data_IF_965183780151
#
_entry.id   IF_965183780151
#
_cell.length_a   1.000
_cell.length_b   1.000
_cell.length_c   1.000
_cell.angle_alpha   90.00
_cell.angle_beta   90.00
_cell.angle_gamma   90.00
#
_symmetry.space_group_name_H-M   'P 1'
#
loop_
_entity.id
_entity.type
_entity.pdbx_description
1 polymer ?
#
# COMPACT_ATOMS: atom_id res chain seq x y z
N UNK A 1 -34.23 24.75 59.72
CA UNK A 1 -34.35 23.87 58.47
C UNK A 1 -33.54 25.01 57.10
N UNK A 2 -32.45 24.50 56.78
CA UNK A 2 -31.95 25.32 56.01
C UNK A 2 -31.55 24.46 54.92
N UNK A 3 -31.98 23.37 53.82
CA UNK A 3 -32.07 22.44 52.82
C UNK A 3 -31.18 23.26 51.73
N UNK A 4 -29.88 22.98 51.94
CA UNK A 4 -28.39 23.36 51.05
C UNK A 4 -28.95 22.35 49.89
N UNK A 5 -29.06 23.12 48.57
CA UNK A 5 -29.14 22.57 47.33
C UNK A 5 -28.11 22.20 46.28
N UNK A 6 -26.98 21.28 46.38
CA UNK A 6 -25.98 21.07 45.73
C UNK A 6 -26.21 20.28 44.50
N UNK A 7 -26.06 21.43 43.43
CA UNK A 7 -26.66 21.11 42.24
C UNK A 7 -25.03 20.19 41.73
N UNK A 8 -24.90 19.21 41.72
CA UNK A 8 -23.88 18.65 41.09
C UNK A 8 -24.17 18.25 39.40
N UNK A 9 -23.49 19.33 38.61
CA UNK A 9 -23.37 19.32 37.44
C UNK A 9 -22.32 18.37 36.90
N UNK A 10 -22.74 17.20 36.31
CA UNK A 10 -22.50 16.39 35.36
C UNK A 10 -21.56 16.72 34.98
N UNK A 11 -20.17 17.00 34.71
CA UNK A 11 -19.55 17.41 33.32
C UNK A 11 -19.75 16.27 32.78
N UNK A 12 -20.08 15.92 31.80
CA UNK A 12 -20.06 15.31 30.51
C UNK A 12 -18.65 15.62 29.44
N UNK A 13 -17.67 15.52 30.37
CA UNK A 13 -16.38 15.03 29.03
C UNK A 13 -16.50 14.06 27.98
N UNK A 14 -17.46 14.47 26.91
CA UNK A 14 -17.64 13.67 26.12
C UNK A 14 -15.73 13.64 25.05
N UNK A 15 -14.59 12.96 25.94
CA UNK A 15 -13.38 13.08 25.05
C UNK A 15 -13.47 12.71 23.71
N UNK A 16 -13.78 13.96 23.02
CA UNK A 16 -13.70 13.64 21.84
C UNK A 16 -12.23 12.61 20.93
N UNK A 17 -12.70 11.34 20.85
CA UNK A 17 -11.77 10.07 19.91
C UNK A 17 -10.93 10.69 19.12
N UNK A 18 -9.90 11.51 18.54
CA UNK A 18 -9.59 11.93 17.68
C UNK A 18 -9.07 10.36 16.69
N UNK A 19 -10.10 9.49 16.05
CA UNK A 19 -9.39 8.50 14.76
C UNK A 19 -8.09 8.80 14.37
N UNK A 20 -7.04 8.96 14.90
CA UNK A 20 -6.16 8.64 14.05
C UNK A 20 -5.64 7.73 13.28
N UNK A 21 -6.03 8.57 11.92
CA UNK A 21 -5.76 6.48 10.96
C UNK A 21 -4.12 6.20 11.38
N UNK A 22 -3.91 5.39 11.01
CA UNK A 22 -2.94 4.25 11.28
C UNK A 22 -2.32 4.52 9.79
N UNK A 23 -1.09 4.95 9.91
CA UNK A 23 -0.56 5.05 8.74
C UNK A 23 0.56 3.94 9.11
N UNK A 24 0.91 3.14 7.95
CA UNK A 24 2.21 1.96 7.45
C UNK A 24 2.39 2.65 6.44
N UNK A 25 3.64 2.22 6.32
CA UNK A 25 5.08 2.35 4.85
C UNK A 25 5.84 1.36 4.96
N UNK A 26 5.24 0.52 3.62
CA UNK A 26 6.29 -0.38 3.07
C UNK A 26 6.80 0.02 2.01
N UNK A 27 8.47 -0.53 2.10
CA UNK A 27 9.19 -0.33 1.10
C UNK A 27 9.64 -1.65 0.27
N UNK A 28 9.66 -1.44 -0.90
CA UNK A 28 10.31 -2.39 -1.63
C UNK A 28 11.07 -2.31 -2.64
N UNK A 29 12.76 -2.92 -2.93
CA UNK A 29 13.62 -2.82 -4.31
C UNK A 29 13.33 -4.05 -4.74
N UNK A 30 12.77 -3.30 -6.20
CA UNK A 30 12.46 -4.15 -7.48
C UNK A 30 13.85 -4.70 -7.96
N UNK A 31 14.02 -6.31 -8.15
CA UNK A 31 15.10 -6.67 -8.70
C UNK A 31 14.57 -8.13 -8.75
N UNK A 32 15.58 -8.69 -9.83
CA UNK A 32 14.98 -9.75 -10.77
C UNK A 32 15.24 -11.08 -9.11
N UNK A 33 16.18 -10.38 -8.32
CA UNK A 33 16.58 -11.15 -7.53
C UNK A 33 15.81 -11.30 -6.17
N UNK A 34 14.46 -10.53 -6.16
CA UNK A 34 13.55 -10.21 -5.27
C UNK A 34 12.37 -11.63 -5.39
N UNK A 35 12.80 -12.29 -6.62
CA UNK A 35 11.40 -12.89 -7.19
C UNK A 35 12.00 -14.82 -6.80
N UNK A 36 10.66 -15.62 -6.16
CA UNK A 36 11.06 -16.57 -5.62
C UNK A 36 11.85 -17.53 -6.34
N UNK A 37 12.21 -17.48 -7.79
CA UNK A 37 12.87 -17.92 -8.45
C UNK A 37 13.84 -16.87 -8.98
N UNK A 38 15.11 -16.32 -8.73
CA UNK A 38 15.57 -15.24 -9.14
C UNK A 38 15.49 -14.84 -10.73
N UNK A 39 15.59 -14.07 -11.33
CA UNK A 39 15.62 -13.88 -12.83
C UNK A 39 16.91 -13.14 -12.71
N UNK A 40 17.57 -13.67 -13.79
CA UNK A 40 18.44 -12.76 -14.38
C UNK A 40 18.39 -11.69 -14.62
N UNK A 41 18.24 -10.03 -14.62
CA UNK A 41 17.54 -9.16 -14.94
C UNK A 41 18.65 -7.84 -14.57
N UNK A 42 18.63 -6.99 -15.92
CA UNK A 42 19.44 -5.43 -15.13
C UNK A 42 18.51 -4.87 -15.05
N UNK A 43 17.14 -4.86 -14.81
CA UNK A 43 15.99 -4.07 -14.08
C UNK A 43 16.14 -4.10 -12.96
N UNK A 44 16.11 -2.89 -12.44
CA UNK A 44 15.85 -2.15 -10.99
C UNK A 44 14.83 -1.11 -10.44
N UNK A 45 14.54 -1.37 -9.75
CA UNK A 45 13.71 -0.23 -9.02
C UNK A 45 13.19 -0.03 -7.36
N UNK A 46 12.60 1.12 -7.43
CA UNK A 46 11.79 1.20 -5.72
C UNK A 46 10.48 1.35 -5.40
N UNK A 47 9.61 0.92 -5.16
CA UNK A 47 8.59 1.43 -4.44
C UNK A 47 8.29 1.52 -3.01
N UNK A 48 7.51 2.24 -2.68
CA UNK A 48 6.69 3.10 -1.46
C UNK A 48 5.23 2.55 -1.61
N UNK A 49 4.82 1.94 -0.75
CA UNK A 49 2.98 1.82 -0.18
C UNK A 49 3.02 2.29 0.98
N UNK A 50 2.07 3.16 0.71
CA UNK A 50 1.73 3.84 1.91
C UNK A 50 0.67 3.74 2.16
N UNK A 51 0.12 3.03 3.39
CA UNK A 51 -1.12 2.50 4.09
C UNK A 51 -1.71 3.18 5.16
N UNK A 52 -2.48 4.62 4.65
CA UNK A 52 -3.64 5.21 6.06
C UNK A 52 -4.79 5.06 6.14
N UNK A 53 -5.35 3.77 6.93
CA UNK A 53 -6.60 3.09 6.80
C UNK A 53 -7.08 2.46 6.26
N UNK A 54 -7.79 2.67 5.40
CA UNK A 54 -7.86 1.50 4.26
C UNK A 54 -6.91 2.19 2.67
N UNK A 55 -6.91 2.97 3.27
CA UNK A 55 -5.89 3.69 1.95
C UNK A 55 -4.66 3.81 1.49
N UNK A 56 -4.86 2.29 0.01
CA UNK A 56 -3.25 2.24 -0.49
C UNK A 56 -3.01 3.07 -1.23
N UNK A 57 -1.68 4.06 -0.88
CA UNK A 57 -0.99 4.85 -2.18
C UNK A 57 0.36 4.26 -1.96
N UNK A 58 0.88 4.23 -3.99
CA UNK A 58 1.98 3.01 -4.25
C UNK A 58 2.50 4.41 -5.24
N UNK A 59 3.71 4.76 -4.78
CA UNK A 59 4.40 5.69 -5.63
C UNK A 59 5.87 4.61 -6.01
N UNK A 60 6.67 4.99 -6.78
CA UNK A 60 7.83 4.45 -7.62
C UNK A 60 8.59 4.54 -8.57
N UNK A 61 9.15 3.54 -8.96
CA UNK A 61 9.97 3.61 -10.55
C UNK A 61 10.15 1.71 -10.94
N UNK A 62 10.91 1.97 -12.01
CA UNK A 62 11.18 0.74 -12.31
C UNK A 62 11.87 1.37 -13.83
N UNK A 63 13.06 0.78 -13.79
CA UNK A 63 14.50 0.86 -14.98
C UNK A 63 15.11 -0.25 -15.76
N UNK A 64 15.67 0.02 -16.71
CA UNK A 64 16.42 -0.97 -16.89
C UNK A 64 15.92 -2.14 -17.11
N UNK A 65 14.99 -2.89 -17.63
CA UNK A 65 14.26 -3.88 -17.86
C UNK A 65 15.07 -4.38 -19.38
N UNK A 66 15.23 -5.96 -18.71
CA UNK A 66 15.93 -6.65 -20.01
C UNK A 66 15.33 -6.66 -20.93
N UNK A 67 13.65 -7.15 -20.73
CA UNK A 67 12.70 -7.12 -21.62
C UNK A 67 12.13 -5.47 -22.31
N UNK A 68 10.97 -5.77 -22.86
CA UNK A 68 9.73 -4.38 -22.88
C UNK A 68 9.12 -4.80 -21.54
N UNK A 69 8.27 -3.80 -21.22
CA UNK A 69 7.13 -3.96 -20.21
C UNK A 69 5.99 -4.80 -20.89
N UNK A 70 5.41 -5.84 -20.52
CA UNK A 70 4.44 -6.59 -21.38
C UNK A 70 2.78 -6.24 -20.56
N UNK A 71 1.61 -5.51 -20.78
CA UNK A 71 0.59 -5.51 -19.78
C UNK A 71 -0.09 -6.41 -20.12
N UNK A 72 0.11 -7.70 -21.33
CA UNK A 72 -0.79 -8.79 -21.37
C UNK A 72 -0.50 -9.95 -20.04
N UNK A 73 0.68 -9.78 -19.29
CA UNK A 73 1.37 -10.65 -18.30
C UNK A 73 0.32 -9.91 -17.30
N UNK A 74 -0.92 -10.31 -16.31
CA UNK A 74 -1.19 -10.30 -15.68
C UNK A 74 -1.53 -8.48 -15.79
N UNK A 75 -1.49 -7.58 -16.49
CA UNK A 75 -1.52 -6.05 -15.96
C UNK A 75 -0.37 -6.36 -16.17
N UNK A 76 0.94 -6.22 -16.31
CA UNK A 76 2.29 -6.13 -16.31
C UNK A 76 2.97 -5.97 -14.58
N UNK A 77 2.61 -4.99 -13.96
CA UNK A 77 3.19 -4.30 -12.62
C UNK A 77 2.10 -4.76 -11.91
N UNK A 78 2.12 -5.51 -10.75
CA UNK A 78 0.70 -5.53 -9.56
C UNK A 78 1.45 -6.14 -8.39
N UNK A 79 0.65 -5.96 -7.38
CA UNK A 79 1.14 -6.81 -5.99
C UNK A 79 0.35 -7.44 -5.53
N UNK A 80 1.05 -8.62 -5.07
CA UNK A 80 0.36 -9.74 -4.35
C UNK A 80 0.05 -9.46 -2.76
N UNK A 81 -1.18 -9.77 -2.58
CA UNK A 81 -1.37 -10.15 -0.73
C UNK A 81 -1.44 -11.14 -0.49
N UNK A 82 -0.81 -11.49 0.55
CA UNK A 82 -1.43 -12.99 0.98
C UNK A 82 -0.80 -12.72 2.57
N UNK A 83 -1.16 -14.03 3.28
CA UNK A 83 -0.34 -13.91 4.77
C UNK A 83 0.85 -13.72 4.60
N UNK A 84 1.61 -13.41 6.03
CA UNK A 84 2.85 -13.76 5.71
C UNK A 84 3.61 -14.86 5.81
N UNK A 85 4.38 -15.36 4.95
CA UNK A 85 4.74 -16.29 5.01
C UNK A 85 4.25 -17.07 3.30
N UNK A 86 3.16 -16.80 2.74
CA UNK A 86 2.29 -17.11 1.64
C UNK A 86 2.42 -16.43 0.84
N UNK A 87 2.67 -17.27 -0.64
CA UNK A 87 2.33 -16.43 -1.73
C UNK A 87 1.19 -16.15 -2.11
N UNK A 88 0.25 -15.12 -1.80
CA UNK A 88 -0.44 -14.51 -2.21
C UNK A 88 -1.03 -14.35 -3.41
N UNK A 89 -2.53 -14.39 -3.91
CA UNK A 89 -2.95 -13.95 -5.32
C UNK A 89 -2.70 -12.66 -5.97
N UNK A 90 -2.75 -11.84 -6.85
CA UNK A 90 -2.46 -10.79 -7.29
C UNK A 90 -3.84 -10.25 -7.14
N UNK A 91 -3.39 -9.05 -5.97
CA UNK A 91 -4.39 -8.01 -5.00
C UNK A 91 -4.77 -6.94 -6.07
N UNK A 92 -3.89 -6.43 -6.67
CA UNK A 92 -3.88 -4.66 -6.81
C UNK A 92 -2.88 -4.83 -8.41
N UNK A 93 -3.50 -4.59 -9.94
CA UNK A 93 -2.68 -4.00 -10.85
C UNK A 93 -2.71 -2.96 -10.84
N UNK A 94 -1.38 -2.30 -10.71
CA UNK A 94 -0.26 -1.30 -10.86
C UNK A 94 -0.31 -0.47 -12.21
N UNK A 95 -0.56 0.96 -12.10
CA UNK A 95 -0.45 1.54 -13.53
C UNK A 95 0.39 2.62 -13.40
N UNK A 96 1.62 1.72 -14.46
CA UNK A 96 2.25 2.48 -14.59
C UNK A 96 2.48 3.90 -15.77
N UNK A 97 3.34 5.18 -15.71
CA UNK A 97 3.40 5.87 -16.84
C UNK A 97 5.51 5.20 -17.14
N UNK A 98 4.88 4.76 -18.60
CA UNK A 98 6.02 3.98 -19.17
C UNK A 98 7.02 4.73 -20.60
N UNK A 99 8.32 4.43 -20.08
CA UNK A 99 8.78 5.40 -20.69
C UNK A 99 8.77 5.11 -22.43
N UNK A 100 9.36 5.51 -23.14
CA UNK A 100 9.25 5.56 -24.33
C UNK A 100 9.56 4.13 -25.20
N UNK A 101 10.98 3.48 -24.64
CA UNK A 101 11.36 2.16 -24.75
C UNK A 101 10.56 1.01 -24.26
N UNK A 102 9.55 1.62 -23.24
CA UNK A 102 9.29 0.51 -22.49
C UNK A 102 9.84 -0.59 -21.84
N UNK A 103 11.87 0.29 -21.15
CA UNK A 103 11.99 -0.55 -20.47
C UNK A 103 12.27 0.16 -19.05
N UNK A 104 10.98 1.15 -18.95
CA UNK A 104 11.21 1.65 -17.48
C UNK A 104 9.88 2.40 -17.27
N UNK A 105 9.69 2.95 -16.16
CA UNK A 105 8.75 3.78 -15.89
C UNK A 105 7.97 4.09 -14.39
N UNK A 106 7.37 4.61 -13.85
CA UNK A 106 6.87 5.39 -12.85
C UNK A 106 5.66 5.33 -12.62
N UNK A 107 5.24 4.99 -11.22
CA UNK A 107 3.87 4.30 -10.23
C UNK A 107 4.06 6.30 -9.82
N UNK A 108 2.76 6.86 -9.86
CA UNK A 108 2.32 8.14 -9.60
C UNK A 108 1.01 7.61 -8.72
N UNK A 109 0.95 8.22 -7.65
CA UNK A 109 -0.11 8.31 -6.31
C UNK A 109 -0.87 8.55 -7.19
N UNK A 110 -1.27 9.40 -8.18
CA UNK A 110 -2.57 9.96 -8.88
C UNK A 110 -3.47 8.57 -9.64
N UNK A 111 -2.54 7.96 -10.33
CA UNK A 111 -3.01 6.76 -10.59
C UNK A 111 -2.76 5.08 -9.84
N UNK A 112 -2.03 5.28 -8.78
CA UNK A 112 -1.84 4.44 -8.07
C UNK A 112 -2.27 4.52 -6.60
N UNK A 113 -3.73 5.23 -6.31
CA UNK A 113 -4.55 5.34 -5.02
C UNK A 113 -5.81 3.78 -5.26
N UNK A 114 -5.14 3.21 -3.99
CA UNK A 114 -6.51 1.88 -4.21
C UNK A 114 -7.26 2.00 -2.78
N UNK A 115 -8.12 1.84 -2.93
CA UNK A 115 -9.25 1.78 -1.61
C UNK A 115 -9.45 0.03 -1.23
N UNK A 116 -8.54 -0.30 -0.23
CA UNK A 116 -8.56 -2.06 0.12
C UNK A 116 -9.94 -1.76 1.09
N UNK A 117 -9.94 -3.51 0.96
CA UNK A 117 -10.97 -4.10 1.50
C UNK A 117 -10.79 -4.12 2.89
N UNK A 118 -11.56 -4.86 3.42
CA UNK A 118 -11.48 -5.20 5.07
C UNK A 118 -10.50 -6.41 4.98
N UNK A 119 -10.53 -7.01 4.47
CA UNK A 119 -9.86 -7.90 3.94
C UNK A 119 -8.23 -8.00 3.62
N UNK A 120 -7.80 -7.35 2.54
CA UNK A 120 -6.95 -6.89 1.90
C UNK A 120 -6.14 -6.29 3.32
N UNK A 121 -7.13 -4.93 4.08
CA UNK A 121 -6.06 -4.16 4.77
C UNK A 121 -5.64 -5.59 6.15
N UNK A 122 -6.60 -6.09 6.19
CA UNK A 122 -6.46 -7.50 7.46
C UNK A 122 -5.08 -8.39 7.20
N UNK A 123 -4.72 -8.42 5.50
CA UNK A 123 -3.80 -9.27 5.48
C UNK A 123 -2.18 -8.27 5.47
N UNK A 124 -2.69 -7.26 5.56
CA UNK A 124 -1.44 -6.34 5.42
C UNK A 124 -0.22 -6.00 6.64
N UNK A 125 -1.07 -6.51 7.63
CA UNK A 125 -1.11 -6.37 8.98
C UNK A 125 -0.09 -7.50 10.12
N UNK A 126 -0.34 -8.49 10.08
CA UNK A 126 0.08 -9.38 10.50
C UNK A 126 1.81 -9.85 9.91
N UNK A 127 2.72 -9.36 11.04
CA UNK A 127 3.69 -9.83 10.79
C UNK A 127 3.88 -10.75 11.76
#
# INVERSE_FOLDING_TARGET
MRHLVTLITCLWLAAARTLQAQTAVFKAVLTGRQEVMPVASSGYGEITATLTGNQLVVEGYFEQLTGTFDATVAGGAHIHMGYAGQNGGIALTLVPTLDADLRGGTFMALTNTFTLTAEQAGQSHHE
#
